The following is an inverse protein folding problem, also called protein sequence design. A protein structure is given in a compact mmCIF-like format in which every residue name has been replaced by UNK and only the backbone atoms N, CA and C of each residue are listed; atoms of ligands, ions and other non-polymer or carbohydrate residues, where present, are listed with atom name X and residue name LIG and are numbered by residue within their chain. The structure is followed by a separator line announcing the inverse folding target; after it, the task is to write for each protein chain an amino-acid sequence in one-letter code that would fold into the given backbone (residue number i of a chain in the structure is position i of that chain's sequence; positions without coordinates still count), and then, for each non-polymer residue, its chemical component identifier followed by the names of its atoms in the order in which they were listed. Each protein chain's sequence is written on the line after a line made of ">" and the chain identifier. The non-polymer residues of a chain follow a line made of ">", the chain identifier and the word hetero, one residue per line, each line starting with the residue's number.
data_IF_524664220744
#
_entry.id   IF_524664220744
#
_cell.length_a   1.000
_cell.length_b   1.000
_cell.length_c   1.000
_cell.angle_alpha   90.00
_cell.angle_beta   90.00
_cell.angle_gamma   90.00
#
_symmetry.space_group_name_H-M   'P 1'
#
loop_
_entity.id
_entity.type
_entity.pdbx_description
1 polymer ?
#
# COMPACT_ATOMS: atom_id res chain seq x y z
N UNK A 1 9.02 -2.86 18.18
CA UNK A 1 8.41 -4.04 17.55
C UNK A 1 6.94 -3.76 17.66
N UNK A 2 5.97 -2.76 16.37
CA UNK A 2 4.63 -3.00 17.10
C UNK A 2 4.26 -4.62 16.13
N UNK A 3 3.36 -4.53 17.18
CA UNK A 3 2.80 -6.29 16.80
C UNK A 3 1.92 -6.45 15.37
N UNK A 4 1.01 -7.78 15.14
CA UNK A 4 0.10 -7.63 14.10
C UNK A 4 -0.72 -6.60 14.30
N UNK A 5 -1.22 -6.84 15.68
CA UNK A 5 -2.38 -6.11 15.94
C UNK A 5 -1.89 -4.70 15.34
N UNK A 6 -0.98 -3.97 15.40
CA UNK A 6 -0.94 -2.39 15.88
C UNK A 6 -0.69 -2.05 14.52
N UNK A 7 -0.77 -2.64 13.27
CA UNK A 7 -0.64 -2.40 11.87
C UNK A 7 -2.26 -2.68 10.98
N UNK A 8 -2.75 -3.35 12.17
CA UNK A 8 -4.22 -3.73 11.28
C UNK A 8 -4.72 -2.48 10.49
N UNK A 9 -4.59 -1.08 11.14
CA UNK A 9 -5.21 -0.38 10.38
C UNK A 9 -4.31 0.32 9.35
N UNK A 10 -3.51 -0.23 8.96
CA UNK A 10 -2.52 0.45 7.75
C UNK A 10 -3.15 -0.35 6.39
N UNK A 11 -2.97 0.16 5.14
CA UNK A 11 -3.86 0.03 4.19
C UNK A 11 -2.67 0.38 3.08
N UNK A 12 -1.69 -0.48 2.57
CA UNK A 12 -0.65 -0.26 1.15
C UNK A 12 -1.78 -0.74 0.16
N UNK A 13 -1.75 0.24 -0.83
CA UNK A 13 -2.32 0.94 -2.23
C UNK A 13 -1.88 0.79 -3.16
N UNK A 14 -1.69 -0.09 -4.16
CA UNK A 14 -1.11 0.05 -5.40
C UNK A 14 -1.72 0.65 -6.59
N UNK A 15 -1.45 1.33 -7.25
CA UNK A 15 -2.10 2.32 -7.73
C UNK A 15 -2.17 1.84 -9.13
N UNK A 16 -2.58 1.34 -10.44
CA UNK A 16 -2.14 1.06 -11.93
C UNK A 16 -0.73 -0.03 -11.88
N UNK A 17 -0.95 -1.29 -11.04
CA UNK A 17 0.00 -1.84 -11.39
C UNK A 17 0.57 -2.65 -12.55
N UNK A 18 1.64 -2.75 -13.23
CA UNK A 18 1.56 -3.83 -14.33
C UNK A 18 2.17 -4.76 -14.58
N UNK A 19 2.99 -4.76 -13.62
CA UNK A 19 4.13 -6.15 -13.29
C UNK A 19 3.26 -7.15 -12.07
N UNK A 20 3.19 -8.07 -12.20
CA UNK A 20 2.94 -8.89 -11.45
C UNK A 20 3.99 -9.65 -10.53
N UNK A 21 5.23 -9.47 -11.04
CA UNK A 21 6.88 -9.41 -10.25
C UNK A 21 6.45 -8.17 -9.09
N UNK A 22 6.04 -7.11 -8.86
CA UNK A 22 5.98 -5.57 -8.38
C UNK A 22 4.74 -5.94 -7.53
N UNK A 23 3.22 -6.56 -7.48
CA UNK A 23 2.95 -6.89 -6.68
C UNK A 23 2.78 -8.64 -5.58
N UNK A 24 3.56 -9.01 -6.64
CA UNK A 24 4.25 -9.82 -5.50
C UNK A 24 5.58 -9.55 -4.59
N UNK A 25 6.36 -8.70 -5.08
CA UNK A 25 7.32 -8.18 -3.93
C UNK A 25 6.65 -7.42 -2.95
N UNK A 26 5.78 -6.23 -3.26
CA UNK A 26 5.02 -6.02 -2.20
C UNK A 26 4.07 -6.60 -1.37
N UNK A 27 3.46 -7.63 -1.48
CA UNK A 27 2.71 -8.48 -0.75
C UNK A 27 3.83 -9.29 0.36
N UNK A 28 4.94 -9.61 -0.58
CA UNK A 28 6.44 -10.19 0.25
C UNK A 28 6.84 -9.15 1.63
N UNK A 29 7.38 -8.17 1.52
CA UNK A 29 7.29 -7.20 1.63
C UNK A 29 6.67 -6.98 3.30
N UNK A 30 5.05 -6.61 2.64
CA UNK A 30 4.22 -6.63 3.54
C UNK A 30 4.29 -7.89 4.59
N UNK A 31 4.28 -8.95 4.19
CA UNK A 31 4.03 -10.47 4.77
C UNK A 31 5.56 -9.96 6.32
N UNK A 32 6.80 -9.79 5.48
CA UNK A 32 7.94 -9.37 6.63
C UNK A 32 7.34 -8.50 7.67
N UNK A 33 6.67 -7.47 7.48
CA UNK A 33 6.56 -6.23 8.11
C UNK A 33 5.24 -6.73 8.91
N UNK A 34 4.60 -7.59 8.82
CA UNK A 34 3.18 -7.75 9.11
C UNK A 34 2.17 -6.70 8.84
N UNK A 35 2.04 -6.11 7.82
CA UNK A 35 1.05 -5.59 7.24
C UNK A 35 0.23 -6.41 6.22
N UNK A 36 -0.87 -6.75 6.76
CA UNK A 36 -1.71 -7.48 5.47
C UNK A 36 -2.36 -7.67 4.80
N UNK A 37 -3.17 -5.75 5.01
CA UNK A 37 -4.19 -4.89 3.92
C UNK A 37 -3.96 -4.41 2.31
N UNK A 38 -3.67 -5.07 1.48
CA UNK A 38 -3.43 -4.79 0.29
C UNK A 38 -4.38 -4.71 -0.54
N UNK A 39 -4.69 -3.18 -0.65
CA UNK A 39 -5.24 -2.78 -1.91
C UNK A 39 -5.12 -2.17 -3.29
N UNK A 40 -6.04 -2.48 -4.07
CA UNK A 40 -4.94 -2.25 -5.59
C UNK A 40 -6.00 -1.27 -6.13
N UNK A 41 -5.95 -0.35 -7.13
CA UNK A 41 -6.32 0.58 -7.42
C UNK A 41 -6.42 0.02 -9.38
N UNK A 42 -7.38 -0.01 -9.97
CA UNK A 42 -6.97 -0.21 -11.58
C UNK A 42 -5.72 -1.22 -11.77
N UNK A 43 -5.49 -2.00 -10.99
CA UNK A 43 -4.21 -2.51 -11.54
C UNK A 43 -4.57 -3.65 -13.19
N UNK A 44 -3.45 -3.61 -13.65
CA UNK A 44 -3.69 -4.50 -15.04
C UNK A 44 -4.52 -6.03 -14.78
N UNK A 45 -5.53 -6.13 -15.21
CA UNK A 45 -6.04 -7.75 -15.24
C UNK A 45 -5.07 -8.67 -14.74
N UNK A 46 -4.21 -8.94 -16.05
CA UNK A 46 -3.43 -10.15 -16.48
C UNK A 46 -2.19 -10.10 -15.16
N UNK A 47 -2.15 -9.09 -14.75
CA UNK A 47 -0.65 -9.09 -13.99
C UNK A 47 -1.70 -9.39 -12.48
N UNK A 48 -2.15 -8.84 -11.91
CA UNK A 48 -2.92 -8.96 -10.91
C UNK A 48 -3.24 -10.66 -10.91
N UNK A 49 -4.47 -10.93 -12.06
CA UNK A 49 -4.19 -12.44 -11.70
C UNK A 49 -3.29 -13.09 -11.66
N UNK A 50 -2.11 -13.36 -12.51
CA UNK A 50 -0.96 -13.93 -12.61
C UNK A 50 -0.37 -13.89 -11.10
N UNK A 51 -0.06 -12.41 -10.59
CA UNK A 51 0.13 -12.73 -8.94
C UNK A 51 -0.66 -13.48 -7.88
N UNK A 52 -1.62 -13.49 -8.09
CA UNK A 52 -2.42 -13.81 -7.30
C UNK A 52 -2.67 -15.46 -7.44
N UNK A 53 -2.18 -16.22 -8.27
CA UNK A 53 -1.79 -17.71 -8.78
C UNK A 53 -0.67 -17.70 -8.19
N UNK A 54 0.42 -17.04 -7.45
CA UNK A 54 1.53 -17.66 -6.80
C UNK A 54 1.61 -17.99 -5.59
N UNK A 55 1.88 -19.06 -5.32
CA UNK A 55 2.04 -19.53 -4.00
C UNK A 55 3.19 -19.32 -3.18
N UNK A 56 3.13 -19.47 -2.03
CA UNK A 56 4.07 -19.03 -0.80
C UNK A 56 3.45 -18.12 0.12
N UNK A 57 4.85 -17.52 1.22
CA UNK A 57 3.96 -16.96 2.40
C UNK A 57 3.14 -15.84 2.59
N UNK A 58 3.19 -14.60 0.98
CA UNK A 58 2.80 -14.08 0.70
C UNK A 58 1.08 -13.89 -0.44
N UNK A 59 1.32 -15.31 -0.62
CA UNK A 59 0.02 -15.49 -1.21
C UNK A 59 -1.39 -15.13 -0.57
N UNK A 60 -1.42 -15.08 0.74
CA UNK A 60 -2.71 -14.64 1.37
C UNK A 60 -2.59 -13.37 1.08
N UNK A 61 -1.81 -12.50 1.15
CA UNK A 61 -2.23 -10.95 1.08
C UNK A 61 -2.85 -10.48 -0.40
N UNK A 62 -2.53 -11.31 -0.90
CA UNK A 62 -3.06 -11.07 -2.67
C UNK A 62 -3.69 -11.73 -2.67
N UNK A 63 -4.49 -13.14 -2.56
CA UNK A 63 -5.79 -13.69 -2.18
C UNK A 63 -6.83 -12.41 -1.77
N UNK A 64 -6.84 -11.89 -0.27
CA UNK A 64 -7.04 -11.00 0.23
C UNK A 64 -7.26 -9.75 -0.64
N UNK A 65 -6.14 -9.25 -1.57
CA UNK A 65 -6.22 -7.82 -1.78
C UNK A 65 -7.68 -7.67 -1.77
N UNK A 66 -8.47 -6.21 -1.71
CA UNK A 66 -9.11 -5.61 -1.84
C UNK A 66 -9.02 -4.45 -3.38
N UNK A 67 -9.73 -4.90 -4.30
CA UNK A 67 -9.53 -3.75 -6.01
C UNK A 67 -10.71 -2.64 -5.64
N UNK A 68 -10.01 -1.72 -6.34
CA UNK A 68 -11.09 -0.71 -6.41
C UNK A 68 -10.96 -0.04 -7.60
N UNK A 69 -11.72 0.63 -8.20
CA UNK A 69 -11.83 1.34 -9.57
C UNK A 69 -11.29 3.06 -9.24
N UNK A 70 -11.07 3.52 -7.92
CA UNK A 70 -10.89 4.94 -7.96
C UNK A 70 -9.73 4.65 -6.61
N UNK A 71 -8.57 5.95 -6.68
CA UNK A 71 -7.77 6.31 -5.42
C UNK A 71 -8.95 6.57 -4.28
N UNK A 72 -9.95 7.40 -5.33
CA UNK A 72 -10.88 7.85 -3.81
C UNK A 72 -11.39 6.76 -3.44
N UNK A 73 -12.09 5.96 -4.02
CA UNK A 73 -12.44 5.08 -3.00
C UNK A 73 -11.94 3.89 -2.46
N UNK A 74 -10.23 4.09 -2.77
CA UNK A 74 -9.77 3.00 -1.68
C UNK A 74 -9.17 3.75 -0.34
N UNK A 75 -9.19 4.89 -0.48
CA UNK A 75 -8.69 5.65 0.68
C UNK A 75 -10.14 6.44 1.51
N UNK A 76 -11.02 6.01 0.84
CA UNK A 76 -12.58 7.11 1.56
C UNK A 76 -12.40 7.23 2.92
N UNK A 77 -12.24 5.50 3.56
CA UNK A 77 -12.17 5.84 5.46
C UNK A 77 -10.80 6.02 5.88
N UNK A 78 -9.64 6.42 5.04
CA UNK A 78 -8.55 6.77 6.07
C UNK A 78 -8.45 8.38 6.13
N UNK A 79 -8.18 8.42 7.52
CA UNK A 79 -7.84 10.04 8.33
C UNK A 79 -6.45 10.23 7.81
N UNK A 80 -5.46 9.55 7.31
CA UNK A 80 -3.78 9.69 7.31
C UNK A 80 -3.73 8.89 5.40
N UNK A 81 -3.25 9.63 4.92
CA UNK A 81 -2.83 9.23 3.45
C UNK A 81 -1.83 9.79 3.10
N UNK A 82 -0.90 8.82 2.84
CA UNK A 82 0.60 9.42 2.17
C UNK A 82 1.15 8.61 1.47
N UNK A 83 1.22 9.21 0.13
CA UNK A 83 1.68 8.97 -1.22
C UNK A 83 3.63 9.50 -0.84
N UNK A 84 3.65 8.52 -1.79
CA UNK A 84 5.27 7.83 -1.88
C UNK A 84 5.72 8.69 -3.82
N UNK A 85 6.86 9.30 -3.57
CA UNK A 85 7.36 9.82 -4.56
C UNK A 85 9.11 9.56 -4.66
N UNK A 86 9.58 9.74 -6.06
CA UNK A 86 10.51 10.24 -6.35
C UNK A 86 10.39 11.40 -6.80
N UNK A 87 11.28 12.53 -5.95
CA UNK A 87 11.75 13.25 -6.62
C UNK A 87 12.56 14.19 -7.86
N UNK A 88 11.49 14.48 -8.93
CA UNK A 88 12.19 14.28 -10.33
C UNK A 88 11.18 15.04 -11.01
N UNK A 89 11.92 16.61 -11.40
CA UNK A 89 11.01 17.29 -11.85
C UNK A 89 9.60 18.04 -11.93
N UNK A 90 9.02 17.48 -10.88
CA UNK A 90 8.19 17.33 -10.13
C UNK A 90 7.63 18.70 -9.65
N UNK A 91 6.43 19.39 -9.56
CA UNK A 91 6.33 20.78 -8.59
C UNK A 91 5.25 20.32 -7.50
N UNK A 92 5.92 20.61 -6.06
CA UNK A 92 5.48 19.68 -4.92
C UNK A 92 4.48 20.94 -4.63
N UNK A 93 2.88 20.01 -4.32
CA UNK A 93 1.92 20.91 -4.07
C UNK A 93 1.51 20.59 -2.50
N UNK A 94 2.37 19.13 -2.20
CA UNK A 94 2.07 18.97 -0.65
C UNK A 94 3.30 18.85 0.05
N UNK A 95 3.54 18.82 1.35
CA UNK A 95 4.43 18.85 2.13
C UNK A 95 5.50 17.81 1.91
N UNK A 96 6.36 17.81 1.76
CA UNK A 96 7.51 16.69 1.38
C UNK A 96 8.17 16.35 2.97
N UNK A 97 8.09 15.36 3.42
CA UNK A 97 8.66 14.82 4.78
C UNK A 97 9.58 13.67 4.04
N UNK A 98 10.59 13.60 5.20
CA UNK A 98 11.55 12.57 4.86
C UNK A 98 10.95 11.24 5.69
N UNK A 99 11.90 10.29 5.44
CA UNK A 99 11.11 8.64 5.36
C UNK A 99 10.74 8.63 6.97
N UNK A 100 11.82 9.07 7.87
CA UNK A 100 11.78 9.50 9.28
C UNK A 100 10.66 9.92 10.23
N UNK A 101 10.54 11.51 9.43
CA UNK A 101 9.53 12.20 9.79
C UNK A 101 7.48 11.06 9.35
N UNK A 102 8.32 10.51 8.24
CA UNK A 102 6.97 10.33 7.83
C UNK A 102 6.59 9.07 8.51
N UNK A 103 7.94 7.95 9.11
CA UNK A 103 7.43 6.68 9.78
C UNK A 103 6.79 7.52 11.50
N UNK A 104 7.02 7.94 11.93
CA UNK A 104 6.28 8.57 13.48
C UNK A 104 5.25 9.43 12.48
N UNK A 105 5.18 9.70 11.81
CA UNK A 105 3.67 10.30 12.00
C UNK A 105 2.29 9.18 11.18
N UNK A 106 3.05 8.41 10.89
CA UNK A 106 2.04 7.42 10.39
C UNK A 106 2.10 5.99 11.57
N UNK A 107 3.17 5.93 12.48
CA UNK A 107 2.55 5.28 14.01
C UNK A 107 2.21 5.89 14.56
N UNK A 108 1.83 7.01 15.10
CA UNK A 108 0.86 8.12 15.99
C UNK A 108 0.03 7.82 15.16
N UNK A 109 -0.93 7.53 13.85
CA UNK A 109 -2.04 8.11 13.00
C UNK A 109 -2.62 6.46 13.50
N UNK A 110 -1.76 5.48 13.67
CA UNK A 110 -2.16 4.45 13.28
C UNK A 110 -3.15 3.83 14.81
N UNK A 111 -2.65 4.49 15.82
CA UNK A 111 -3.18 4.31 17.02
C UNK A 111 -4.95 4.63 17.04
N UNK A 112 -4.88 6.07 16.04
CA UNK A 112 -6.45 6.35 16.24
C UNK A 112 -7.52 6.25 14.93
N UNK A 113 -6.80 5.87 13.72
CA UNK A 113 -7.21 6.00 12.71
C UNK A 113 -6.68 4.79 11.86
N UNK A 114 -7.30 4.84 10.23
CA UNK A 114 -6.86 4.45 9.27
C UNK A 114 -5.80 4.84 8.58
N UNK A 115 -4.80 4.10 8.15
CA UNK A 115 -3.59 5.32 7.24
C UNK A 115 -3.77 4.54 6.51
N UNK A 116 -2.99 4.94 4.55
CA UNK A 116 -2.68 4.70 3.79
C UNK A 116 -1.41 4.89 3.12
N UNK A 117 -1.29 3.75 2.93
CA UNK A 117 0.66 4.57 1.61
C UNK A 117 0.22 4.13 0.85
N UNK A 118 0.23 4.95 -0.26
CA UNK A 118 0.14 4.85 -1.74
C UNK A 118 1.16 4.75 -2.58
N UNK A 119 1.60 3.61 -3.35
CA UNK A 119 2.38 3.79 -4.22
C UNK A 119 1.88 3.98 -5.48
N UNK A 120 1.89 4.90 -6.52
CA UNK A 120 1.78 5.80 -7.52
C UNK A 120 2.02 4.26 -9.08
N UNK A 121 1.89 4.68 -10.03
CA UNK A 121 1.99 4.03 -11.11
C UNK A 121 3.45 3.70 -11.82
N UNK A 122 3.33 2.76 -11.96
CA UNK A 122 5.17 2.34 -12.93
C UNK A 122 5.34 3.26 -13.94
#
# INVERSE_FOLDING_TARGET
>A
MPSLADLDPLRVVLVATRNPLNLGAAARAMSNFGALRLRVVKPFELAFREARSAVGPASEILTNAEEFSSLKEAIAECGLVVGTTAIQHRELQHPLRNLAESAGLIRQSLASTRVAIVFGSE
#
